data_IF_621514895540
#
_entry.id   IF_621514895540
#
_cell.length_a   1.000
_cell.length_b   1.000
_cell.length_c   1.000
_cell.angle_alpha   90.00
_cell.angle_beta   90.00
_cell.angle_gamma   90.00
#
_symmetry.space_group_name_H-M   'P 1'
#
loop_
_entity.id
_entity.type
_entity.pdbx_description
1 polymer ?
#
# COMPACT_ATOMS: atom_id res chain seq x y z
N UNK A 1 20.66 -8.14 -12.77
CA UNK A 1 19.95 -7.45 -14.03
C UNK A 1 18.33 -7.71 -13.50
N UNK A 2 17.79 -6.76 -13.93
CA UNK A 2 16.34 -6.72 -13.13
C UNK A 2 15.00 -6.97 -14.10
N UNK A 3 15.52 -7.50 -15.00
CA UNK A 3 14.24 -8.70 -15.74
C UNK A 3 13.04 -9.27 -14.91
N UNK A 4 12.44 -9.56 -14.92
CA UNK A 4 10.83 -9.70 -14.18
C UNK A 4 10.85 -9.15 -13.02
N UNK A 5 10.93 -7.54 -13.29
CA UNK A 5 10.43 -6.43 -12.52
C UNK A 5 9.30 -6.35 -12.71
N UNK A 6 8.41 -5.76 -11.96
CA UNK A 6 7.03 -5.54 -12.11
C UNK A 6 7.06 -4.45 -12.24
N UNK A 7 6.48 -3.16 -13.19
CA UNK A 7 6.15 -2.14 -13.78
C UNK A 7 4.87 -1.33 -13.14
N UNK A 8 4.74 0.02 -12.57
CA UNK A 8 3.74 0.74 -12.37
C UNK A 8 2.63 0.67 -13.52
N UNK A 9 2.87 0.04 -14.71
CA UNK A 9 1.40 0.08 -15.81
C UNK A 9 1.17 -1.48 -15.55
N UNK A 10 1.63 -2.39 -14.66
CA UNK A 10 1.15 -3.85 -14.54
C UNK A 10 0.05 -3.85 -13.07
N UNK A 11 -0.16 -2.74 -12.26
CA UNK A 11 -0.57 -2.76 -11.50
C UNK A 11 -2.21 -1.98 -11.69
N UNK A 12 -3.21 -2.24 -11.28
CA UNK A 12 -4.44 -1.51 -11.37
C UNK A 12 -4.55 -0.27 -10.86
N UNK A 13 -5.36 0.54 -10.96
CA UNK A 13 -5.43 1.79 -10.48
C UNK A 13 -5.86 1.61 -9.04
N UNK A 14 -6.51 0.54 -8.38
CA UNK A 14 -6.93 0.21 -7.32
C UNK A 14 -5.70 -0.21 -6.60
N UNK A 15 -4.79 -0.74 -6.94
CA UNK A 15 -3.85 -1.74 -6.29
C UNK A 15 -2.70 -0.04 -6.31
N UNK A 16 -2.31 0.47 -7.11
CA UNK A 16 -1.99 1.95 -7.58
C UNK A 16 -2.16 2.83 -5.93
N UNK A 17 -3.90 2.63 -5.65
CA UNK A 17 -4.01 3.57 -4.46
C UNK A 17 -3.99 3.10 -3.11
N UNK A 18 -3.73 1.82 -3.07
CA UNK A 18 -3.21 0.41 -1.91
C UNK A 18 -1.71 1.26 -1.89
N UNK A 19 -1.04 1.46 -2.99
CA UNK A 19 0.69 1.48 -2.82
C UNK A 19 0.95 3.13 -2.39
N UNK A 20 -0.18 3.81 -2.59
CA UNK A 20 0.03 5.69 -2.48
C UNK A 20 -0.47 5.74 -0.59
N UNK A 21 -0.86 4.66 -0.37
CA UNK A 21 -1.47 4.80 1.19
C UNK A 21 -0.30 4.03 1.93
N UNK A 22 0.12 2.89 1.60
CA UNK A 22 0.85 2.41 2.27
C UNK A 22 2.33 1.84 1.99
N UNK A 23 2.83 1.85 0.71
CA UNK A 23 4.16 1.43 0.30
C UNK A 23 5.53 2.57 0.71
N UNK A 24 6.62 1.95 1.14
CA UNK A 24 7.61 2.48 1.25
C UNK A 24 8.19 2.22 0.55
N UNK A 25 9.35 3.00 -0.16
CA UNK A 25 10.20 2.31 -1.43
C UNK A 25 11.67 2.74 -0.63
N UNK A 26 12.36 2.05 -0.11
CA UNK A 26 13.66 1.95 0.06
C UNK A 26 15.00 0.86 -0.51
N UNK A 27 16.05 1.60 -1.50
CA UNK A 27 16.79 1.31 -2.05
C UNK A 27 16.38 0.66 -3.48
N UNK A 28 16.29 -0.70 -3.07
CA UNK A 28 15.60 -1.44 -4.42
C UNK A 28 14.37 -2.32 -3.67
N UNK A 29 13.75 -1.57 -2.56
CA UNK A 29 13.24 -2.23 -2.18
C UNK A 29 11.81 -1.92 -1.89
N UNK A 30 10.82 -2.66 -2.03
CA UNK A 30 9.57 -2.06 -1.50
C UNK A 30 8.57 -2.86 -0.56
N UNK A 31 8.78 -1.81 0.71
CA UNK A 31 7.59 -2.33 2.20
C UNK A 31 6.21 -1.77 1.68
N UNK A 32 5.14 -2.90 2.01
CA UNK A 32 4.28 -2.13 2.79
C UNK A 32 3.88 -2.90 4.14
N UNK A 33 3.05 -1.91 4.88
CA UNK A 33 2.57 -2.70 6.11
C UNK A 33 0.70 -2.13 6.38
N UNK A 34 0.35 -3.21 6.84
CA UNK A 34 -0.67 -2.54 7.29
C UNK A 34 -1.37 -3.99 7.78
N UNK A 35 -2.46 -3.63 8.77
CA UNK A 35 -2.81 -4.39 9.81
C UNK A 35 -4.28 -4.74 9.12
N UNK A 36 -4.08 -4.94 7.66
CA UNK A 36 -5.78 -5.81 7.21
C UNK A 36 -4.66 -6.42 5.88
N UNK A 37 -4.69 -7.60 6.70
CA UNK A 37 -3.92 -8.23 5.40
C UNK A 37 -4.59 -8.43 3.89
N UNK A 38 -5.88 -8.06 3.31
CA UNK A 38 -6.48 -8.20 2.53
C UNK A 38 -6.26 -7.21 1.77
N UNK A 39 -5.78 -6.29 1.71
CA UNK A 39 -5.05 -5.32 1.21
C UNK A 39 -3.60 -5.28 -0.06
N UNK A 40 -2.83 -6.40 1.26
CA UNK A 40 -1.11 -7.00 0.83
C UNK A 40 -1.77 -8.03 0.09
N UNK A 41 -2.55 -8.92 0.21
CA UNK A 41 -2.98 -9.46 -0.77
C UNK A 41 -3.17 -9.43 -1.94
N UNK A 42 -4.25 -8.34 -2.18
CA UNK A 42 -4.45 -7.81 -3.51
C UNK A 42 -3.34 -7.26 -3.75
N UNK A 43 -2.13 -6.86 -3.30
CA UNK A 43 -1.02 -6.41 -3.88
C UNK A 43 -0.28 -7.51 -4.64
N UNK A 44 -0.35 -8.52 -3.33
CA UNK A 44 0.61 -10.02 -3.75
C UNK A 44 0.03 -10.93 -5.06
N UNK A 45 -1.19 -10.57 -5.70
CA UNK A 45 -1.64 -11.27 -6.81
C UNK A 45 -1.37 -10.68 -7.68
N UNK A 46 -0.68 -9.84 -7.67
CA UNK A 46 0.02 -8.98 -8.94
C UNK A 46 1.65 -9.56 -8.93
N UNK A 47 1.88 -10.02 -7.68
CA UNK A 47 3.56 -10.42 -8.08
C UNK A 47 3.23 -11.69 -7.66
N UNK A 48 2.44 -12.51 -8.03
CA UNK A 48 1.94 -14.40 -8.62
C UNK A 48 2.14 -15.18 -6.93
N UNK A 49 1.80 -13.73 -6.05
CA UNK A 49 1.72 -14.72 -5.13
C UNK A 49 3.29 -15.50 -4.42
N UNK A 50 4.10 -14.43 -4.58
CA UNK A 50 5.58 -15.11 -4.46
C UNK A 50 6.44 -14.58 -3.13
N UNK A 51 5.10 -13.81 -2.93
CA UNK A 51 5.81 -13.15 -1.51
C UNK A 51 5.70 -13.40 -0.46
N UNK A 52 6.26 -13.77 0.59
CA UNK A 52 5.50 -13.91 1.92
C UNK A 52 5.20 -13.00 2.80
N UNK A 53 3.89 -13.26 3.42
CA UNK A 53 3.65 -12.04 4.20
C UNK A 53 4.18 -12.33 5.64
N UNK A 54 4.99 -11.28 6.30
CA UNK A 54 5.20 -11.82 8.05
C UNK A 54 4.28 -10.67 8.53
N UNK A 55 3.84 -11.28 10.00
CA UNK A 55 2.88 -10.84 10.74
C UNK A 55 4.11 -9.93 11.40
N UNK A 56 4.16 -8.74 12.09
CA UNK A 56 4.79 -8.15 12.93
C UNK A 56 3.96 -8.26 13.98
N UNK A 57 4.46 -8.95 15.22
CA UNK A 57 3.48 -9.36 16.18
C UNK A 57 3.57 -7.96 17.03
N UNK A 58 4.86 -7.21 17.51
CA UNK A 58 5.01 -5.84 18.29
C UNK A 58 3.92 -4.80 17.69
N UNK A 59 3.96 -4.78 16.64
CA UNK A 59 3.26 -3.41 16.19
C UNK A 59 1.91 -4.01 15.12
N UNK A 60 1.27 -5.15 16.00
CA UNK A 60 0.01 -5.47 15.16
C UNK A 60 -0.56 -5.31 13.59
N UNK A 61 0.81 -5.79 13.08
CA UNK A 61 0.48 -5.61 11.73
C UNK A 61 1.01 -6.56 10.81
N UNK A 62 1.02 -6.58 9.39
CA UNK A 62 1.28 -7.30 7.79
C UNK A 62 2.26 -6.48 7.43
N UNK A 63 3.11 -7.50 7.21
CA UNK A 63 4.22 -6.89 6.17
C UNK A 63 4.74 -7.58 5.13
N UNK A 64 4.66 -6.84 3.97
CA UNK A 64 5.02 -7.51 2.60
C UNK A 64 6.39 -7.03 2.48
N UNK A 65 7.32 -7.46 2.17
CA UNK A 65 9.04 -6.91 1.38
C UNK A 65 8.78 -7.10 0.12
N UNK A 66 9.12 -6.79 -1.00
CA UNK A 66 9.73 -7.53 -2.01
C UNK A 66 10.57 -6.46 -3.17
N UNK A 67 11.40 -7.04 -3.60
CA UNK A 67 12.42 -6.75 -4.65
C UNK A 67 11.87 -6.87 -6.02
N UNK A 68 10.73 -7.14 -6.61
CA UNK A 68 10.01 -7.65 -7.80
C UNK A 68 9.79 -5.96 -8.39
N UNK A 69 9.52 -5.24 -7.30
CA UNK A 69 8.46 -4.13 -8.38
C UNK A 69 9.86 -2.96 -8.78
N UNK A 70 9.24 -2.73 -10.10
CA UNK A 70 10.19 -1.64 -10.70
C UNK A 70 10.00 -0.02 -10.17
N UNK A 71 10.75 0.16 -9.03
CA UNK A 71 11.02 1.58 -8.86
C UNK A 71 10.65 2.66 -9.58
N UNK A 72 11.88 2.52 -10.53
CA UNK A 72 12.15 3.44 -11.51
C UNK A 72 10.79 3.84 -11.87
N UNK A 73 9.56 3.12 -12.64
CA UNK A 73 8.73 2.61 -13.23
C UNK A 73 7.49 3.46 -12.47
N UNK A 74 8.01 4.13 -11.08
CA UNK A 74 7.19 4.82 -10.49
C UNK A 74 7.11 6.11 -10.46
N UNK A 75 8.82 6.22 -10.22
CA UNK A 75 9.22 7.79 -10.22
C UNK A 75 8.93 8.52 -11.69
N UNK A 76 9.25 7.91 -13.00
CA UNK A 76 8.83 8.10 -14.07
C UNK A 76 7.38 8.71 -14.39
N UNK A 77 6.24 8.28 -13.26
CA UNK A 77 4.75 8.34 -13.24
C UNK A 77 4.74 9.51 -12.02
N UNK A 78 5.49 10.04 -11.46
CA UNK A 78 5.53 11.26 -10.48
C UNK A 78 5.35 10.47 -9.36
N UNK A 79 5.31 9.22 -9.40
CA UNK A 79 5.24 9.23 -7.75
C UNK A 79 6.17 9.40 -6.24
N UNK A 80 5.16 9.87 -5.68
CA UNK A 80 5.53 10.38 -4.21
C UNK A 80 5.96 9.54 -3.21
N UNK A 81 7.16 9.66 -2.48
CA UNK A 81 6.83 8.23 -1.05
C UNK A 81 6.26 9.04 -0.22
N UNK A 82 5.54 8.16 0.14
CA UNK A 82 4.35 8.46 1.81
C UNK A 82 5.15 8.90 2.82
N UNK A 83 6.72 8.89 2.65
CA UNK A 83 7.58 9.88 3.83
C UNK A 83 7.84 11.09 3.53
N UNK A 84 7.19 11.63 1.86
CA UNK A 84 7.82 12.84 1.63
C UNK A 84 6.75 13.69 2.66
N UNK A 85 7.53 15.41 2.75
CA UNK A 85 6.58 15.81 3.19
C UNK A 85 5.45 16.60 2.18
N UNK A 86 5.78 16.48 1.43
CA UNK A 86 4.65 17.03 0.65
C UNK A 86 4.45 16.22 -0.39
N UNK A 87 3.07 15.54 -0.83
CA UNK A 87 3.09 14.50 -1.93
C UNK A 87 1.95 14.34 -3.09
N UNK A 88 2.72 14.44 -4.24
CA UNK A 88 1.46 14.36 -5.78
C UNK A 88 1.34 13.23 -6.02
N UNK A 89 0.15 13.53 -6.47
CA UNK A 89 -0.97 12.54 -6.68
C UNK A 89 -0.27 11.56 -8.38
N UNK A 90 -0.07 10.42 -8.03
CA UNK A 90 0.35 10.11 -9.68
C UNK A 90 0.05 10.49 -11.17
N UNK A 91 0.48 10.59 -11.95
CA UNK A 91 -0.41 10.54 -12.98
C UNK A 91 -1.53 9.48 -13.42
N UNK A 92 -2.36 9.39 -13.72
CA UNK A 92 -3.31 8.26 -13.96
C UNK A 92 -4.19 8.41 -14.82
N UNK A 93 -4.76 7.83 -16.11
CA UNK A 93 -6.17 7.85 -16.88
C UNK A 93 -7.39 8.38 -15.91
N UNK A 94 -7.41 7.45 -14.80
CA UNK A 94 -8.75 7.78 -14.33
C UNK A 94 -8.37 7.33 -12.78
N UNK A 95 -9.22 8.34 -11.85
CA UNK A 95 -8.48 8.11 -10.47
C UNK A 95 -9.45 7.85 -9.88
N UNK A 96 -10.55 7.09 -10.12
CA UNK A 96 -11.66 6.49 -9.46
C UNK A 96 -11.48 4.84 -8.68
N UNK A 97 -10.79 4.57 -8.96
CA UNK A 97 -10.42 3.13 -8.20
C UNK A 97 -9.04 3.56 -7.43
N UNK A 98 -8.67 4.36 -7.70
CA UNK A 98 -6.81 4.89 -6.96
C UNK A 98 -7.94 5.45 -5.79
N UNK A 99 -8.79 6.26 -6.18
CA UNK A 99 -9.35 7.00 -4.56
C UNK A 99 -10.09 5.97 -3.87
N UNK A 100 -11.29 5.01 -4.68
CA UNK A 100 -11.76 4.10 -3.95
C UNK A 100 -11.04 3.31 -2.78
N UNK A 101 -9.38 2.80 -3.12
CA UNK A 101 -8.68 1.93 -2.73
C UNK A 101 -7.80 3.29 -1.42
N UNK A 102 -7.85 4.35 -1.68
CA UNK A 102 -7.16 4.87 -0.52
C UNK A 102 -8.28 5.58 0.42
N UNK A 103 -9.47 5.93 -0.22
CA UNK A 103 -10.27 6.33 1.02
C UNK A 103 -11.08 4.28 1.90
N UNK A 104 -10.67 3.62 1.16
CA UNK A 104 -11.15 2.05 1.99
C UNK A 104 -10.03 1.73 3.20
N UNK A 105 -8.60 2.31 2.52
CA UNK A 105 -7.99 2.01 3.21
C UNK A 105 -7.52 2.73 4.32
N UNK A 106 -7.96 4.06 3.98
CA UNK A 106 -8.34 4.81 5.10
C UNK A 106 -9.40 4.86 6.39
N UNK A 107 -10.52 4.42 5.91
CA UNK A 107 -11.70 3.90 6.25
C UNK A 107 -11.44 2.71 7.75
N UNK A 108 -10.82 1.52 6.75
CA UNK A 108 -10.60 0.29 7.90
C UNK A 108 -9.95 0.84 9.17
N UNK A 109 -8.47 1.95 8.86
CA UNK A 109 -8.06 2.19 9.94
C UNK A 109 -8.42 3.03 10.69
N UNK A 110 -9.27 4.03 10.00
CA UNK A 110 -10.21 4.95 11.24
C UNK A 110 -11.50 3.90 12.07
N UNK A 111 -11.93 2.86 10.92
CA UNK A 111 -12.92 2.10 11.75
C UNK A 111 -12.15 1.34 13.10
N UNK A 112 -10.94 0.92 13.14
CA UNK A 112 -9.93 0.29 13.89
C UNK A 112 -9.93 0.96 15.43
N UNK A 113 -9.17 2.63 14.93
CA UNK A 113 -9.93 3.65 16.39
C UNK A 113 -10.74 3.66 16.88
N UNK A 114 -11.79 3.89 15.72
CA UNK A 114 -12.84 4.44 16.21
C UNK A 114 -13.26 3.30 16.87
N UNK A 115 -13.50 1.84 17.35
CA UNK A 115 -13.82 0.85 17.53
C UNK A 115 -13.17 1.02 18.78
N UNK A 116 -11.97 1.23 19.18
CA UNK A 116 -11.00 1.26 20.26
C UNK A 116 -11.19 1.88 20.99
N UNK A 117 -11.57 3.20 20.49
CA UNK A 117 -11.87 4.61 21.46
C UNK A 117 -13.42 3.95 21.74
N UNK A 118 -14.35 3.63 21.09
CA UNK A 118 -15.76 3.73 21.77
C UNK A 118 -15.92 2.64 22.23
N UNK A 119 -14.86 1.67 22.52
CA UNK A 119 -14.73 0.98 24.00
C UNK A 119 -14.56 1.55 25.22
N UNK A 120 -13.84 2.34 24.96
CA UNK A 120 -13.85 3.06 26.37
C UNK A 120 -14.28 4.25 26.85
N UNK A 121 -14.96 4.67 25.79
CA UNK A 121 -16.40 5.87 25.87
C UNK A 121 -17.18 6.07 25.38
N UNK A 122 -17.93 4.80 25.13
CA UNK A 122 -19.06 4.23 24.88
C UNK A 122 -20.55 4.70 25.92
N UNK A 123 -20.27 5.43 26.82
CA UNK A 123 -20.93 5.52 27.88
C UNK A 123 -21.27 7.41 28.06
N UNK A 124 -20.06 7.74 27.02
CA UNK A 124 -20.18 9.61 27.33
C UNK A 124 -21.49 9.81 26.73
#
# INVERSE_FOLDING_TARGET
MRKNRISFDNFSEYQLGIFWGIASFSDDRTTFRCKNKYFLDIINKTLNNTVYLQYAKDKDQYVLKSQLIDIESFIINNWTDRNAYIRDVPSLKCYKDFLRAYIELHSSLDYSTRYSNNRKNKYK
#
